data_IF_681861020718
#
_entry.id   IF_681861020718
#
_cell.length_a   1.000
_cell.length_b   1.000
_cell.length_c   1.000
_cell.angle_alpha   90.00
_cell.angle_beta   90.00
_cell.angle_gamma   90.00
#
_symmetry.space_group_name_H-M   'P 1'
#
loop_
_entity.id
_entity.type
_entity.pdbx_description
1 polymer ?
#
# COMPACT_ATOMS: atom_id res chain seq x y z
N UNK A 1 24.72 -12.26 30.38
CA UNK A 1 23.83 -11.44 30.35
C UNK A 1 23.80 -11.97 28.80
N UNK A 2 22.54 -12.52 28.38
CA UNK A 2 22.23 -13.12 26.81
C UNK A 2 21.63 -11.94 26.35
N UNK A 3 21.70 -11.61 25.11
CA UNK A 3 21.11 -10.71 24.28
C UNK A 3 19.85 -11.15 23.64
N UNK A 4 19.02 -11.17 24.53
CA UNK A 4 17.57 -11.69 24.27
C UNK A 4 17.02 -11.10 23.04
N UNK A 5 15.56 -11.78 22.87
CA UNK A 5 15.19 -11.65 21.18
C UNK A 5 14.92 -9.93 21.67
N UNK A 6 15.07 -9.24 20.30
CA UNK A 6 15.13 -8.25 20.56
C UNK A 6 13.90 -7.37 19.21
N UNK A 7 13.92 -6.08 19.05
CA UNK A 7 13.10 -5.83 17.87
C UNK A 7 13.71 -6.40 16.72
N UNK A 8 14.94 -6.33 16.39
CA UNK A 8 15.80 -6.58 14.97
C UNK A 8 15.58 -8.17 15.08
N UNK A 9 14.76 -9.06 15.70
CA UNK A 9 14.60 -10.67 15.72
C UNK A 9 13.26 -10.79 15.35
N UNK A 10 12.45 -9.60 15.27
CA UNK A 10 10.91 -9.81 14.64
C UNK A 10 11.33 -10.12 13.31
N UNK A 11 10.69 -11.65 12.70
CA UNK A 11 10.79 -11.85 11.60
C UNK A 11 10.47 -10.65 10.51
N UNK A 12 9.56 -9.46 10.23
CA UNK A 12 9.56 -8.54 9.47
C UNK A 12 10.57 -7.85 8.95
N UNK A 13 11.11 -7.28 10.31
CA UNK A 13 12.41 -6.83 10.53
C UNK A 13 13.52 -7.77 9.96
N UNK A 14 13.62 -8.65 10.78
CA UNK A 14 15.27 -9.70 10.60
C UNK A 14 15.09 -9.64 8.73
N UNK A 15 14.36 -10.40 8.55
CA UNK A 15 13.71 -10.59 7.24
C UNK A 15 13.52 -9.92 5.78
N UNK A 16 13.29 -8.87 5.82
CA UNK A 16 13.51 -7.74 5.26
C UNK A 16 14.54 -6.99 4.77
N UNK A 17 15.08 -6.89 5.87
CA UNK A 17 16.96 -6.55 6.08
C UNK A 17 17.72 -7.63 5.13
N UNK A 18 17.19 -9.12 5.02
CA UNK A 18 18.30 -10.06 4.38
C UNK A 18 17.74 -10.05 3.02
N UNK A 19 16.34 -9.86 2.89
CA UNK A 19 16.05 -9.76 1.23
C UNK A 19 16.50 -9.01 0.81
N UNK A 20 16.44 -7.66 1.32
CA UNK A 20 16.83 -6.26 0.66
C UNK A 20 19.01 -6.39 0.17
N UNK A 21 19.44 -6.47 1.41
CA UNK A 21 20.21 -7.38 1.31
C UNK A 21 20.84 -7.76 -0.18
N UNK A 22 20.63 -9.01 0.32
CA UNK A 22 20.63 -10.23 -0.83
C UNK A 22 20.12 -9.99 -2.29
N UNK A 23 18.82 -9.04 -2.51
CA UNK A 23 18.63 -8.52 -3.90
C UNK A 23 19.41 -7.26 -4.53
N UNK A 24 20.23 -6.70 -3.04
CA UNK A 24 20.88 -5.14 -3.78
C UNK A 24 19.68 -4.28 -3.69
N UNK A 25 18.86 -4.38 -3.28
CA UNK A 25 17.53 -3.32 -3.38
C UNK A 25 17.97 -2.22 -3.30
N UNK A 26 18.65 -1.49 -2.16
CA UNK A 26 18.66 -0.08 -2.51
C UNK A 26 19.48 0.35 -3.13
N UNK A 27 20.92 -0.62 -4.25
CA UNK A 27 21.71 -0.27 -5.61
C UNK A 27 20.04 -0.11 -6.73
N UNK A 28 19.40 -0.78 -6.55
CA UNK A 28 18.77 -0.48 -7.82
C UNK A 28 17.83 0.38 -7.53
N UNK A 29 17.12 0.79 -6.41
CA UNK A 29 15.83 2.06 -6.12
C UNK A 29 17.04 3.21 -6.61
N UNK A 30 18.20 3.19 -6.03
CA UNK A 30 19.11 4.23 -6.17
C UNK A 30 18.86 4.99 -7.38
N UNK A 31 19.04 3.89 -8.15
CA UNK A 31 19.62 4.49 -9.82
C UNK A 31 18.26 4.37 -10.39
N UNK A 32 17.08 4.38 -9.88
CA UNK A 32 15.77 4.55 -10.22
C UNK A 32 14.97 5.52 -10.13
N UNK A 33 15.29 6.03 -8.60
CA UNK A 33 15.09 7.17 -8.36
C UNK A 33 15.53 8.35 -8.60
N UNK A 34 17.29 8.59 -8.81
CA UNK A 34 17.87 9.28 -9.28
C UNK A 34 17.82 9.12 -10.61
N UNK A 35 17.33 8.64 -11.14
CA UNK A 35 16.77 8.67 -13.19
C UNK A 35 18.29 8.49 -13.89
N UNK A 36 18.87 7.72 -13.27
CA UNK A 36 20.01 7.24 -13.68
C UNK A 36 20.09 6.40 -14.88
N UNK A 37 21.32 6.70 -16.18
CA UNK A 37 21.42 5.60 -17.01
C UNK A 37 21.06 3.95 -16.52
N UNK A 38 19.95 3.64 -17.60
CA UNK A 38 19.37 2.16 -17.42
C UNK A 38 20.59 0.90 -17.75
N UNK A 39 21.58 1.41 -18.24
CA UNK A 39 22.86 0.57 -18.41
C UNK A 39 23.57 0.41 -17.01
N UNK A 40 23.54 1.42 -16.12
CA UNK A 40 24.26 0.94 -14.56
C UNK A 40 23.27 -0.38 -13.70
N UNK A 41 22.16 -0.71 -14.25
CA UNK A 41 21.59 -1.89 -13.95
C UNK A 41 21.69 -2.83 -14.55
N UNK A 42 22.61 -3.50 -15.42
CA UNK A 42 23.25 -3.98 -16.17
C UNK A 42 23.66 -5.40 -15.47
N UNK A 43 24.37 -5.04 -14.20
CA UNK A 43 25.14 -5.61 -13.48
C UNK A 43 24.08 -6.02 -12.50
N UNK A 44 22.95 -5.57 -11.94
CA UNK A 44 21.62 -6.25 -11.38
C UNK A 44 20.83 -7.15 -11.90
N UNK A 45 20.92 -6.85 -12.76
CA UNK A 45 19.65 -7.53 -13.68
C UNK A 45 20.41 -8.67 -14.21
N UNK A 46 21.48 -9.06 -14.80
CA UNK A 46 22.60 -9.89 -14.89
C UNK A 46 22.55 -10.76 -13.60
N UNK A 47 22.29 -11.04 -12.50
CA UNK A 47 22.75 -11.50 -11.46
C UNK A 47 21.27 -11.60 -10.71
N UNK A 48 20.23 -11.06 -10.85
CA UNK A 48 19.16 -11.46 -10.84
C UNK A 48 18.86 -12.66 -10.04
N UNK A 49 18.92 -13.42 -11.15
CA UNK A 49 17.62 -15.04 -11.23
C UNK A 49 18.96 -15.66 -10.00
N UNK A 50 20.21 -15.51 -9.70
CA UNK A 50 21.02 -16.01 -8.76
C UNK A 50 20.99 -15.48 -7.16
N UNK A 51 20.54 -14.21 -7.48
CA UNK A 51 20.12 -12.94 -5.81
C UNK A 51 18.58 -13.92 -5.51
N UNK A 52 17.66 -14.28 -6.25
CA UNK A 52 16.48 -15.12 -5.93
C UNK A 52 16.61 -16.59 -5.85
N UNK A 53 17.45 -16.69 -6.74
CA UNK A 53 17.66 -18.59 -6.40
C UNK A 53 18.20 -18.60 -5.06
N UNK A 54 19.36 -18.21 -4.63
CA UNK A 54 20.21 -17.91 -3.48
C UNK A 54 18.93 -17.31 -2.42
N UNK A 55 18.53 -16.38 -2.35
CA UNK A 55 17.63 -16.48 -1.24
C UNK A 55 16.32 -17.41 -1.04
N UNK A 56 15.56 -18.14 -2.25
CA UNK A 56 14.91 -18.60 -1.80
C UNK A 56 15.35 -20.19 -1.12
N UNK A 57 16.32 -20.45 -2.20
CA UNK A 57 16.60 -22.19 -1.85
C UNK A 57 17.22 -22.27 -0.48
N UNK A 58 17.76 -20.95 0.20
CA UNK A 58 18.46 -21.05 1.88
C UNK A 58 17.45 -21.35 3.19
N UNK A 59 15.84 -20.79 2.21
CA UNK A 59 14.91 -20.76 3.39
C UNK A 59 13.89 -21.74 3.09
N UNK A 60 14.32 -22.67 1.85
CA UNK A 60 13.27 -24.18 1.09
C UNK A 60 12.57 -25.07 2.66
N UNK A 61 13.96 -25.30 3.06
CA UNK A 61 14.08 -26.37 4.20
C UNK A 61 13.35 -25.84 5.41
N UNK A 62 12.84 -24.24 5.62
CA UNK A 62 12.71 -24.04 7.06
C UNK A 62 11.45 -24.72 7.67
N UNK A 63 11.97 -24.84 9.25
CA UNK A 63 10.58 -25.89 9.78
C UNK A 63 9.26 -25.90 10.14
N UNK A 64 9.09 -24.13 10.07
CA UNK A 64 8.22 -23.43 10.42
C UNK A 64 7.29 -23.07 8.85
N UNK A 65 6.54 -23.55 8.24
CA UNK A 65 5.52 -23.78 6.69
C UNK A 65 5.16 -22.19 6.70
N UNK A 66 4.68 -21.44 8.15
CA UNK A 66 3.72 -19.94 8.20
C UNK A 66 4.84 -18.94 7.53
N UNK A 67 6.54 -19.30 8.74
CA UNK A 67 7.82 -18.61 8.17
C UNK A 67 8.17 -18.99 6.30
N UNK A 68 8.30 -20.22 5.97
CA UNK A 68 8.79 -20.85 4.96
C UNK A 68 7.79 -19.51 4.11
N UNK A 69 6.56 -19.71 3.75
CA UNK A 69 5.48 -19.47 2.99
C UNK A 69 5.85 -17.62 3.10
N UNK A 70 5.92 -17.31 4.48
CA UNK A 70 6.24 -15.26 4.76
C UNK A 70 7.54 -14.97 3.68
N UNK A 71 8.57 -16.03 3.46
CA UNK A 71 9.71 -15.25 3.34
C UNK A 71 9.53 -15.44 1.32
N UNK A 72 8.98 -16.03 1.34
CA UNK A 72 8.48 -15.78 -0.08
C UNK A 72 7.74 -15.34 -0.99
N UNK A 73 6.27 -14.86 0.25
CA UNK A 73 5.66 -13.66 0.00
C UNK A 73 6.25 -12.55 0.13
N UNK A 74 6.88 -11.81 0.80
CA UNK A 74 7.92 -10.57 0.70
C UNK A 74 8.82 -10.60 -0.37
N UNK A 75 9.57 -11.80 -0.66
CA UNK A 75 10.11 -12.12 -1.97
C UNK A 75 9.04 -11.49 -3.15
N UNK A 76 7.65 -11.66 -3.70
CA UNK A 76 6.74 -11.60 -4.18
C UNK A 76 6.52 -10.02 -4.14
N UNK A 77 6.30 -9.11 -2.74
CA UNK A 77 6.21 -8.04 -3.00
C UNK A 77 7.37 -7.10 -3.04
N UNK A 78 8.79 -7.21 -2.85
CA UNK A 78 9.64 -6.81 -2.79
C UNK A 78 10.03 -6.42 -4.73
N UNK A 79 9.67 -7.61 -5.65
CA UNK A 79 9.53 -7.57 -7.13
C UNK A 79 8.14 -6.43 -7.52
N UNK A 80 7.05 -6.60 -6.70
CA UNK A 80 6.23 -5.21 -7.21
C UNK A 80 6.63 -3.63 -6.85
N UNK A 81 7.76 -3.87 -5.95
CA UNK A 81 7.40 -2.41 -5.22
C UNK A 81 8.79 -2.05 -6.23
N UNK A 82 9.73 -2.61 -6.59
CA UNK A 82 10.64 -2.62 -7.88
C UNK A 82 10.18 -2.17 -8.86
N UNK A 83 9.55 -3.11 -9.57
CA UNK A 83 7.97 -2.19 -10.96
C UNK A 83 7.55 -1.36 -10.48
N UNK A 84 6.53 -0.73 -9.09
CA UNK A 84 5.82 0.14 -9.66
C UNK A 84 7.09 1.27 -9.18
N UNK A 85 8.02 0.88 -8.77
CA UNK A 85 9.43 2.23 -8.60
C UNK A 85 9.61 2.85 -10.11
N UNK A 86 9.89 1.37 -11.03
CA UNK A 86 10.32 1.75 -12.26
C UNK A 86 9.04 2.30 -12.99
N UNK A 87 7.80 2.21 -12.75
CA UNK A 87 6.45 2.81 -13.42
C UNK A 87 6.14 4.38 -12.86
N UNK A 88 6.71 4.44 -11.83
CA UNK A 88 6.42 5.75 -11.77
C UNK A 88 7.48 6.44 -12.01
N UNK A 89 8.59 6.11 -12.46
CA UNK A 89 9.95 6.83 -12.77
C UNK A 89 9.79 7.53 -14.29
N UNK A 90 9.95 8.74 -14.42
CA UNK A 90 9.60 9.35 -16.07
C UNK A 90 11.04 8.47 -16.92
N UNK A 91 11.80 7.96 -16.46
CA UNK A 91 12.26 6.82 -17.68
C UNK A 91 12.07 5.66 -17.40
N UNK A 92 10.86 5.42 -17.39
CA UNK A 92 9.97 3.77 -16.99
C UNK A 92 10.01 3.18 -18.23
N UNK A 93 10.79 3.50 -19.20
CA UNK A 93 10.42 2.82 -20.51
C UNK A 93 11.71 2.25 -21.18
N UNK A 94 12.87 3.25 -20.15
CA UNK A 94 14.42 2.73 -20.80
C UNK A 94 14.57 1.16 -19.20
N UNK A 95 13.73 1.49 -18.58
CA UNK A 95 13.90 0.44 -16.92
C UNK A 95 12.84 -1.02 -17.95
N UNK A 96 12.59 -0.91 -18.76
CA UNK A 96 11.49 -1.82 -19.07
C UNK A 96 12.06 -3.20 -19.65
N UNK A 97 13.61 -3.65 -19.82
CA UNK A 97 14.33 -5.01 -19.62
C UNK A 97 14.52 -5.16 -18.24
N UNK A 98 14.23 -4.69 -16.93
CA UNK A 98 13.96 -4.98 -15.52
C UNK A 98 12.70 -5.40 -15.70
N UNK A 99 12.20 -5.02 -16.14
CA UNK A 99 10.35 -5.26 -15.35
C UNK A 99 10.33 -6.83 -16.23
N UNK A 100 11.17 -6.94 -17.70
CA UNK A 100 11.00 -7.94 -18.45
C UNK A 100 11.67 -9.49 -17.65
N UNK A 101 13.10 -9.00 -17.04
CA UNK A 101 13.59 -9.74 -16.48
C UNK A 101 12.55 -10.28 -15.04
N UNK A 102 12.19 -9.81 -14.59
CA UNK A 102 11.50 -10.10 -13.52
C UNK A 102 10.21 -10.69 -13.87
N UNK A 103 9.34 -10.38 -14.67
CA UNK A 103 8.44 -11.32 -15.32
C UNK A 103 8.77 -12.30 -15.86
N UNK A 104 9.65 -12.89 -16.22
CA UNK A 104 10.60 -13.92 -16.51
C UNK A 104 10.09 -14.92 -15.39
N UNK A 105 11.39 -14.03 -14.48
CA UNK A 105 11.15 -15.20 -12.95
C UNK A 105 10.04 -15.55 -12.52
N UNK A 106 9.04 -14.66 -12.75
CA UNK A 106 7.87 -15.03 -12.35
C UNK A 106 7.07 -16.14 -12.79
N UNK A 107 7.42 -16.78 -13.65
CA UNK A 107 7.11 -17.94 -14.37
C UNK A 107 8.29 -19.31 -14.00
N UNK A 108 9.21 -18.73 -13.17
CA UNK A 108 10.17 -20.07 -12.72
C UNK A 108 9.65 -20.07 -11.40
N UNK A 109 8.90 -19.25 -10.31
CA UNK A 109 8.35 -19.24 -8.86
C UNK A 109 8.07 -20.73 -8.83
N UNK A 110 7.37 -21.32 -9.58
CA UNK A 110 6.48 -22.45 -9.23
C UNK A 110 7.45 -23.80 -8.92
N UNK A 111 8.83 -23.73 -9.19
CA UNK A 111 9.67 -24.51 -9.29
C UNK A 111 10.28 -24.55 -7.61
N UNK A 112 10.23 -23.64 -6.99
CA UNK A 112 10.60 -23.62 -5.52
C UNK A 112 9.71 -24.14 -4.75
N UNK A 113 8.60 -24.48 -5.18
CA UNK A 113 7.38 -25.31 -4.27
C UNK A 113 7.03 -24.80 -2.90
N UNK A 114 6.74 -23.35 -3.33
CA UNK A 114 6.05 -22.74 -2.08
C UNK A 114 4.23 -22.61 -2.14
N UNK A 115 3.56 -23.36 -1.13
CA UNK A 115 2.53 -23.77 -0.94
C UNK A 115 1.38 -22.48 -1.29
N UNK A 116 2.07 -21.33 -0.17
CA UNK A 116 0.83 -20.28 0.12
C UNK A 116 1.65 -19.07 -0.59
N UNK A 117 2.91 -18.89 -1.99
CA UNK A 117 3.45 -17.85 -2.47
C UNK A 117 2.98 -18.07 -3.48
N UNK A 118 2.29 -16.76 -4.28
CA UNK A 118 2.26 -16.32 -5.66
C UNK A 118 2.59 -15.17 -5.88
N UNK A 119 2.57 -15.50 -7.63
CA UNK A 119 2.74 -14.26 -7.85
C UNK A 119 1.61 -13.58 -8.28
N UNK A 120 2.54 -11.72 -7.22
CA UNK A 120 1.18 -10.72 -7.55
C UNK A 120 0.61 -10.60 -9.21
N UNK A 121 -0.70 -10.59 -9.48
CA UNK A 121 -1.16 -9.60 -10.62
C UNK A 121 -0.59 -8.63 -11.01
N UNK A 122 -1.18 -7.57 -12.02
CA UNK A 122 -0.98 -6.26 -12.46
C UNK A 122 -1.77 -5.65 -11.29
N UNK A 123 -2.80 -6.39 -11.70
CA UNK A 123 -4.26 -5.48 -11.12
C UNK A 123 -4.41 -5.26 -9.64
N UNK A 124 -3.46 -6.25 -9.32
CA UNK A 124 -3.57 -6.45 -7.24
C UNK A 124 -2.28 -5.39 -6.87
N UNK A 125 -1.78 -4.68 -7.88
CA UNK A 125 0.07 -3.63 -7.62
C UNK A 125 -0.55 -3.00 -6.17
N UNK A 126 -1.67 -2.19 -6.55
CA UNK A 126 -2.26 -1.32 -5.80
C UNK A 126 -2.41 -1.35 -4.16
N UNK A 127 -2.65 -2.48 -3.60
CA UNK A 127 -2.86 -2.82 -2.83
C UNK A 127 -1.97 -4.16 -1.74
N UNK A 128 -0.64 -4.12 -2.42
CA UNK A 128 0.49 -4.32 -2.12
C UNK A 128 1.09 -4.20 -1.04
N UNK A 129 0.98 -2.90 -0.85
CA UNK A 129 1.95 -2.23 0.64
C UNK A 129 0.78 -2.59 1.39
N UNK A 130 -0.39 -2.20 1.32
CA UNK A 130 -1.68 -2.66 2.72
C UNK A 130 -1.25 -4.17 2.73
N UNK A 131 -1.13 -4.88 1.61
CA UNK A 131 -0.67 -6.53 1.92
C UNK A 131 -0.06 -7.02 2.65
N UNK A 132 1.37 -6.35 2.64
CA UNK A 132 2.67 -6.70 2.97
C UNK A 132 2.27 -6.12 4.42
N UNK A 133 1.89 -5.32 4.73
CA UNK A 133 2.16 -4.28 6.31
C UNK A 133 1.15 -5.35 6.97
N UNK A 134 0.14 -6.06 6.71
CA UNK A 134 -0.81 -6.82 7.49
C UNK A 134 -0.03 -7.90 7.62
N UNK A 135 0.41 -8.79 6.46
CA UNK A 135 1.29 -10.08 6.47
C UNK A 135 2.75 -9.77 7.59
N UNK A 136 3.23 -8.45 7.56
CA UNK A 136 4.25 -8.26 8.58
C UNK A 136 3.70 -8.33 10.19
N UNK A 137 2.89 -7.54 10.19
CA UNK A 137 2.26 -7.68 12.03
C UNK A 137 1.77 -8.99 12.00
N UNK A 138 0.93 -10.03 11.06
CA UNK A 138 0.43 -11.20 11.79
C UNK A 138 2.06 -11.83 11.94
N UNK A 139 2.78 -12.14 10.87
CA UNK A 139 4.13 -13.16 11.65
C UNK A 139 4.92 -12.48 12.68
N UNK A 140 4.72 -11.03 12.67
CA UNK A 140 5.49 -10.61 13.93
C UNK A 140 4.69 -11.01 15.20
N UNK A 141 3.54 -10.84 15.35
CA UNK A 141 2.56 -11.02 16.57
C UNK A 141 2.71 -12.91 16.50
N UNK A 142 2.87 -13.48 15.79
CA UNK A 142 2.43 -14.99 15.50
C UNK A 142 3.89 -15.04 16.40
N UNK A 143 4.99 -14.94 15.63
CA UNK A 143 6.22 -15.11 16.60
C UNK A 143 6.40 -14.85 17.99
N UNK A 144 6.03 -13.24 18.35
CA UNK A 144 5.99 -12.75 19.61
C UNK A 144 5.10 -14.03 20.54
N UNK A 145 3.99 -14.18 20.18
CA UNK A 145 2.91 -15.54 20.78
C UNK A 145 4.03 -17.17 21.48
N UNK A 146 4.82 -17.12 20.09
CA UNK A 146 5.74 -18.47 19.98
C UNK A 146 6.88 -18.45 21.34
N UNK A 147 7.30 -16.93 21.51
CA UNK A 147 8.68 -16.86 21.98
C UNK A 147 8.72 -15.70 23.38
N UNK A 148 7.30 -15.73 23.94
CA UNK A 148 7.04 -15.06 25.18
C UNK A 148 8.25 -15.17 26.35
N UNK A 149 8.56 -16.53 26.58
CA UNK A 149 9.33 -16.84 27.14
C UNK A 149 10.75 -15.76 27.41
N UNK A 150 11.41 -16.28 26.25
CA UNK A 150 12.53 -15.34 25.74
C UNK A 150 12.66 -13.80 25.94
N UNK A 151 11.73 -13.48 25.45
CA UNK A 151 11.24 -11.92 24.99
C UNK A 151 10.76 -11.87 26.65
N UNK A 152 10.55 -11.86 27.36
CA UNK A 152 10.02 -11.16 28.99
C UNK A 152 11.67 -11.39 29.63
N UNK A 153 12.66 -11.96 29.57
CA UNK A 153 13.65 -12.20 29.66
C UNK A 153 14.53 -11.19 28.71
N UNK A 154 14.14 -10.34 28.04
CA UNK A 154 14.91 -9.68 26.81
C UNK A 154 15.26 -8.21 27.91
N UNK A 155 16.48 -7.36 26.87
CA UNK A 155 16.87 -5.53 27.75
C UNK A 155 15.68 -5.55 26.82
N UNK A 156 15.01 -5.56 25.70
CA UNK A 156 14.37 -5.21 24.74
C UNK A 156 12.48 -5.71 25.14
N UNK A 157 12.94 -6.03 25.97
CA UNK A 157 10.96 -6.57 26.13
C UNK A 157 10.22 -5.04 26.47
N UNK A 158 10.35 -4.16 26.73
CA UNK A 158 9.24 -3.56 27.07
C UNK A 158 9.02 -2.56 25.18
N UNK A 159 10.27 -2.88 24.37
CA UNK A 159 10.20 -2.32 23.12
C UNK A 159 9.25 -3.16 22.26
N UNK A 160 9.65 -4.55 22.79
CA UNK A 160 8.36 -5.10 21.96
C UNK A 160 6.89 -5.65 22.65
N UNK A 161 7.02 -4.98 23.78
CA UNK A 161 5.49 -4.73 24.24
C UNK A 161 4.55 -3.98 23.53
N UNK A 162 5.70 -2.77 23.66
CA UNK A 162 4.91 -1.40 22.73
C UNK A 162 4.44 -1.65 21.45
N UNK A 163 5.60 -2.67 20.49
CA UNK A 163 5.18 -2.51 19.68
C UNK A 163 3.80 -3.58 19.50
N UNK A 164 3.73 -4.55 20.17
CA UNK A 164 2.86 -5.38 20.21
C UNK A 164 1.31 -4.47 20.53
N UNK A 165 1.17 -4.41 21.52
CA UNK A 165 0.28 -3.11 21.95
C UNK A 165 -0.20 -2.15 21.22
N UNK A 166 0.72 -1.54 19.82
CA UNK A 166 0.17 -0.57 18.82
C UNK A 166 -0.33 -1.95 17.99
N UNK A 167 0.45 -2.80 17.31
CA UNK A 167 -0.58 -3.62 16.08
C UNK A 167 -1.83 -4.35 16.63
N UNK A 168 -1.87 -4.77 17.58
CA UNK A 168 -3.34 -5.64 17.93
C UNK A 168 -3.97 -4.66 17.71
N UNK A 169 -4.68 -3.62 17.97
CA UNK A 169 -6.17 -3.35 17.73
C UNK A 169 -6.18 -2.81 16.28
N UNK A 170 -4.68 -3.27 15.50
CA UNK A 170 -4.92 -2.50 13.98
C UNK A 170 -5.46 -4.35 13.65
N UNK A 171 -4.76 -5.22 14.19
CA UNK A 171 -4.82 -6.53 13.29
C UNK A 171 -6.42 -7.18 13.64
N UNK A 172 -6.48 -7.01 15.20
CA UNK A 172 -7.82 -7.00 15.57
C UNK A 172 -9.13 -6.40 14.75
N UNK A 173 -9.22 -5.22 13.99
CA UNK A 173 -9.37 -4.12 13.18
C UNK A 173 -9.89 -5.20 11.56
N UNK A 174 -8.66 -5.82 11.42
CA UNK A 174 -8.68 -6.40 9.96
C UNK A 174 -9.64 -7.57 10.45
N UNK A 175 -9.49 -8.15 10.99
CA UNK A 175 -10.16 -9.94 11.67
C UNK A 175 -12.00 -9.34 11.65
N UNK A 176 -12.00 -8.34 11.77
CA UNK A 176 -13.68 -8.46 12.22
C UNK A 176 -14.16 -7.14 10.86
N UNK A 177 -13.22 -6.78 9.63
CA UNK A 177 -13.77 -5.59 9.21
C UNK A 177 -13.98 -6.75 7.71
N UNK A 178 -13.81 -7.47 7.65
CA UNK A 178 -14.04 -8.69 6.76
C UNK A 178 -13.70 -8.29 5.33
N UNK A 179 -12.53 -7.49 4.54
CA UNK A 179 -11.69 -7.11 4.03
C UNK A 179 -11.65 -8.44 3.20
N UNK A 180 -12.43 -8.30 1.55
CA UNK A 180 -12.23 -9.43 0.70
C UNK A 180 -10.54 -9.60 0.38
N UNK A 181 -10.37 -8.60 0.02
CA UNK A 181 -8.44 -8.67 -0.22
C UNK A 181 -7.44 -9.30 0.54
N UNK A 182 -7.80 -9.32 1.80
CA UNK A 182 -6.81 -9.46 2.79
C UNK A 182 -7.36 -10.38 3.66
N UNK A 183 -8.58 -11.42 3.10
CA UNK A 183 -9.30 -13.18 3.36
C UNK A 183 -7.87 -13.97 3.18
N UNK A 184 -7.30 -13.49 1.88
CA UNK A 184 -6.23 -14.77 1.95
C UNK A 184 -5.10 -14.90 2.94
N UNK A 185 -4.36 -13.27 3.19
CA UNK A 185 -3.44 -13.41 3.83
C UNK A 185 -3.82 -13.55 5.41
N UNK A 186 -5.16 -13.36 6.06
CA UNK A 186 -5.15 -13.20 7.35
C UNK A 186 -5.65 -14.95 7.72
N UNK A 187 -5.93 -16.16 6.42
CA UNK A 187 -5.60 -17.60 6.34
C UNK A 187 -4.38 -18.40 6.73
N UNK A 188 -3.53 -17.53 6.60
CA UNK A 188 -1.85 -17.95 6.69
C UNK A 188 -1.76 -18.63 8.23
N UNK A 189 -2.29 -17.92 9.38
CA UNK A 189 -1.74 -17.53 10.73
C UNK A 189 -2.85 -18.21 11.42
N UNK A 190 -2.51 -18.86 12.71
CA UNK A 190 -3.60 -18.83 13.34
C UNK A 190 -4.44 -17.94 14.52
N UNK A 191 -5.09 -17.40 13.67
CA UNK A 191 -5.95 -16.38 13.96
C UNK A 191 -7.32 -16.30 13.69
N UNK A 192 -8.42 -15.77 14.73
CA UNK A 192 -9.56 -15.70 14.40
C UNK A 192 -10.84 -14.65 14.85
N UNK A 193 -11.68 -14.21 14.61
CA UNK A 193 -11.96 -12.68 14.75
C UNK A 193 -12.40 -12.80 16.06
N UNK A 194 -12.25 -14.01 17.00
CA UNK A 194 -12.82 -14.00 18.25
C UNK A 194 -11.32 -14.21 19.18
N UNK A 195 -10.54 -14.05 18.47
CA UNK A 195 -9.47 -14.53 18.98
C UNK A 195 -8.92 -13.21 20.10
N UNK A 196 -8.17 -13.53 21.22
CA UNK A 196 -8.37 -12.67 22.65
C UNK A 196 -6.68 -12.30 22.41
N UNK A 197 -6.61 -11.18 21.06
CA UNK A 197 -5.47 -11.17 20.73
C UNK A 197 -4.76 -9.96 22.14
N UNK A 198 -5.48 -9.01 23.21
CA UNK A 198 -5.43 -8.53 24.03
C UNK A 198 -3.84 -9.73 25.33
N UNK A 199 -4.62 -10.97 25.21
CA UNK A 199 -4.23 -11.56 25.98
C UNK A 199 -1.85 -12.31 25.78
N UNK A 200 -1.80 -12.06 24.36
CA UNK A 200 -0.85 -11.91 24.12
C UNK A 200 0.39 -10.32 24.95
N UNK A 201 -0.62 -9.63 24.71
CA UNK A 201 0.24 -7.98 25.31
C UNK A 201 0.18 -8.86 26.60
N UNK A 202 -0.98 -8.70 27.54
CA UNK A 202 -1.23 -9.11 28.77
C UNK A 202 -0.08 -9.88 29.30
N UNK A 203 0.14 -11.14 28.71
CA UNK A 203 1.73 -11.92 29.28
C UNK A 203 2.97 -11.26 28.65
N UNK A 204 3.17 -10.14 28.37
CA UNK A 204 4.24 -9.91 28.60
C UNK A 204 4.97 -8.91 29.49
N UNK A 205 5.29 -9.56 30.67
CA UNK A 205 5.86 -8.95 31.55
C UNK A 205 6.85 -8.39 31.88
N UNK A 206 7.16 -7.22 31.54
CA UNK A 206 8.87 -7.54 31.77
C UNK A 206 9.16 -6.64 32.98
N UNK A 207 10.44 -6.96 32.94
CA UNK A 207 10.79 -6.86 34.26
C UNK A 207 11.34 -4.98 34.43
N UNK A 208 10.55 -4.41 35.58
CA UNK A 208 11.11 -2.95 35.18
C UNK A 208 12.44 -2.91 35.98
N UNK A 209 13.25 -2.07 35.38
CA UNK A 209 14.29 -1.95 35.95
C UNK A 209 14.10 -0.53 37.36
N UNK A 210 14.34 -1.67 37.92
CA UNK A 210 14.40 -0.52 39.43
C UNK A 210 15.73 -0.08 39.73
N UNK A 211 16.31 0.63 38.39
CA UNK A 211 17.65 1.21 38.57
C UNK A 211 17.28 2.71 37.82
N UNK A 212 16.62 3.51 38.94
CA UNK A 212 16.35 4.74 39.19
C UNK A 212 17.58 5.47 39.43
N UNK A 213 18.28 5.63 37.83
CA UNK A 213 19.33 6.84 38.02
C UNK A 213 18.27 7.83 37.73
N UNK A 214 17.91 8.56 38.66
CA UNK A 214 17.59 9.90 39.03
C UNK A 214 18.60 10.96 38.36
N UNK A 215 17.88 11.42 36.70
CA UNK A 215 18.71 12.89 36.27
C UNK A 215 18.51 13.78 37.24
N UNK A 216 18.78 13.88 38.35
CA UNK A 216 18.94 15.69 38.98
C UNK A 216 18.81 16.74 37.87
N UNK A 217 17.70 17.31 38.46
CA UNK A 217 17.63 18.63 37.56
C UNK A 217 18.57 19.96 37.91
N UNK A 218 19.40 20.30 36.89
CA UNK A 218 20.53 21.55 36.66
C UNK A 218 20.22 22.34 36.06
N UNK A 219 19.15 23.45 36.53
CA UNK A 219 18.80 24.29 36.04
C UNK A 219 20.39 25.19 36.15
N UNK A 220 21.13 25.68 34.70
CA UNK A 220 21.22 27.20 34.48
C UNK A 220 21.80 27.21 32.65
N UNK A 221 21.72 28.52 32.44
CA UNK A 221 20.84 29.09 30.93
C UNK A 221 21.91 28.88 30.07
N UNK A 222 21.28 28.49 28.75
CA UNK A 222 22.64 28.59 27.65
C UNK A 222 21.42 29.34 26.58
N UNK A 223 21.73 30.38 25.94
CA UNK A 223 21.30 31.37 24.96
C UNK A 223 21.29 30.43 23.44
N UNK A 224 20.27 31.12 22.80
CA UNK A 224 19.15 30.47 21.53
C UNK A 224 20.66 30.52 20.25
N UNK A 225 20.67 29.19 19.31
CA UNK A 225 21.18 29.53 18.31
C UNK A 225 19.69 28.72 17.36
N UNK A 226 18.70 29.36 17.01
CA UNK A 226 17.90 29.57 16.23
C UNK A 226 18.02 28.77 14.63
N UNK A 227 17.62 27.96 14.45
CA UNK A 227 18.15 26.98 13.10
C UNK A 227 16.69 26.73 12.79
N UNK A 228 15.75 27.33 11.64
CA UNK A 228 14.41 27.26 11.90
C UNK A 228 13.95 26.30 11.02
N UNK A 229 13.10 25.23 11.76
CA UNK A 229 11.86 24.63 11.26
C UNK A 229 11.24 23.50 12.00
N UNK A 230 10.91 24.10 13.08
CA UNK A 230 9.69 22.81 13.52
C UNK A 230 8.14 24.03 13.24
N UNK A 231 7.92 23.23 12.34
CA UNK A 231 6.27 23.81 12.22
C UNK A 231 5.75 22.93 11.27
N UNK A 232 4.60 22.41 12.15
CA UNK A 232 3.51 21.37 11.22
C UNK A 232 3.73 20.10 11.04
N UNK A 233 3.40 19.09 12.06
CA UNK A 233 2.75 17.19 11.89
C UNK A 233 1.54 17.37 13.18
N UNK A 234 0.75 18.70 13.39
CA UNK A 234 -0.31 17.99 13.83
C UNK A 234 -1.47 18.07 13.03
N UNK A 235 -1.37 18.44 11.77
CA UNK A 235 -1.91 18.49 10.33
C UNK A 235 -2.38 17.71 10.09
N UNK A 236 -1.70 16.27 9.62
CA UNK A 236 -1.41 15.96 9.12
C UNK A 236 -2.38 14.51 8.87
N UNK A 237 -3.03 14.51 10.48
CA UNK A 237 -4.13 13.25 10.57
C UNK A 237 -4.89 13.94 10.94
N UNK A 238 -5.32 15.13 10.76
CA UNK A 238 -6.59 15.95 10.84
C UNK A 238 -7.09 15.67 9.33
N UNK A 239 -6.56 15.84 8.12
CA UNK A 239 -6.73 15.58 6.69
C UNK A 239 -7.13 14.21 6.13
N UNK A 240 -6.59 12.95 6.80
CA UNK A 240 -7.12 11.71 6.68
C UNK A 240 -8.31 10.81 7.40
N UNK A 241 -8.28 11.63 8.78
CA UNK A 241 -10.00 11.08 9.27
C UNK A 241 -11.18 11.65 8.72
N UNK A 242 -10.52 13.19 8.46
CA UNK A 242 -11.15 13.86 7.29
C UNK A 242 -12.04 13.27 5.87
N UNK A 243 -10.96 12.94 5.70
CA UNK A 243 -11.04 11.91 4.29
C UNK A 243 -11.77 10.59 4.33
N UNK A 244 -11.70 10.11 5.44
CA UNK A 244 -12.36 8.95 5.63
C UNK A 244 -13.75 8.77 6.15
N UNK A 245 -13.60 10.18 6.92
CA UNK A 245 -15.15 10.35 7.30
C UNK A 245 -16.27 10.85 5.62
N UNK A 246 -15.27 11.92 5.36
CA UNK A 246 -16.28 12.12 3.97
C UNK A 246 -16.24 10.89 3.10
N UNK A 247 -15.37 10.02 2.87
CA UNK A 247 -15.79 8.98 2.20
C UNK A 247 -17.11 7.87 2.76
N UNK A 248 -17.29 7.70 3.56
CA UNK A 248 -18.32 7.00 4.77
C UNK A 248 -19.42 8.15 4.42
N UNK A 249 -19.55 9.29 4.80
CA UNK A 249 -20.62 10.26 4.16
C UNK A 249 -21.19 10.44 2.91
N UNK A 250 -20.20 10.23 2.25
CA UNK A 250 -20.67 9.68 0.25
C UNK A 250 -21.36 8.66 0.22
N UNK A 251 -21.10 7.52 0.90
CA UNK A 251 -21.31 6.00 1.07
C UNK A 251 -22.83 6.41 1.89
N UNK A 252 -22.83 6.68 2.79
CA UNK A 252 -24.42 6.56 3.97
C UNK A 252 -24.95 7.52 3.32
N UNK A 253 -25.00 8.96 2.74
CA UNK A 253 -25.94 9.93 2.54
C UNK A 253 -26.34 10.04 1.20
N UNK A 254 -27.56 9.82 0.86
CA UNK A 254 -27.53 9.40 -0.69
C UNK A 254 -28.09 10.92 -1.40
N UNK A 255 -26.55 11.53 -1.26
CA UNK A 255 -26.58 12.15 -1.85
C UNK A 255 -26.23 12.25 -3.73
N UNK A 256 -26.09 11.29 -4.16
CA UNK A 256 -25.12 10.83 -5.67
C UNK A 256 -26.52 11.10 -6.28
N UNK A 257 -27.92 10.47 -5.77
CA UNK A 257 -28.89 10.68 -6.74
C UNK A 257 -29.23 12.65 -6.58
N UNK A 258 -29.28 12.98 -5.50
CA UNK A 258 -29.56 14.28 -5.54
C UNK A 258 -29.00 15.20 -6.31
N UNK A 259 -27.59 15.34 -5.88
CA UNK A 259 -26.32 15.80 -6.70
C UNK A 259 -26.60 16.17 -7.87
N UNK A 260 -26.93 14.82 -8.64
CA UNK A 260 -26.83 14.80 -10.01
C UNK A 260 -28.31 15.43 -10.80
N UNK A 261 -29.60 14.94 -9.98
CA UNK A 261 -30.34 15.76 -10.07
C UNK A 261 -30.56 17.40 -9.99
N UNK A 262 -30.02 18.04 -8.85
CA UNK A 262 -29.61 19.41 -8.64
C UNK A 262 -28.67 20.11 -9.84
N UNK A 263 -27.60 19.32 -9.86
CA UNK A 263 -26.86 19.90 -11.02
C UNK A 263 -27.31 19.98 -12.63
N UNK A 264 -27.94 18.42 -12.94
CA UNK A 264 -28.65 18.57 -14.36
C UNK A 264 -29.75 19.80 -14.36
N UNK A 265 -30.28 20.10 -13.13
CA UNK A 265 -31.29 21.07 -13.36
C UNK A 265 -30.95 22.47 -12.90
N UNK A 266 -30.25 22.75 -12.68
CA UNK A 266 -29.11 23.97 -12.56
C UNK A 266 -28.78 24.17 -14.07
N UNK A 267 -28.06 23.43 -14.63
CA UNK A 267 -27.21 23.39 -16.23
C UNK A 267 -28.48 23.24 -16.91
N UNK A 268 -29.55 22.53 -16.81
CA UNK A 268 -30.97 23.08 -17.72
C UNK A 268 -31.35 24.38 -17.60
N UNK A 269 -31.37 24.86 -16.55
CA UNK A 269 -31.84 26.56 -16.00
C UNK A 269 -31.15 27.30 -16.87
N UNK A 270 -29.65 27.14 -16.70
CA UNK A 270 -29.29 27.83 -16.98
C UNK A 270 -28.64 28.24 -18.83
N UNK A 271 -28.80 26.58 -19.44
CA UNK A 271 -29.10 26.85 -20.48
C UNK A 271 -30.55 27.51 -21.49
N UNK A 272 -31.58 28.28 -20.36
CA UNK A 272 -32.86 28.36 -20.94
C UNK A 272 -32.37 29.77 -20.64
N UNK A 273 -31.58 30.32 -19.50
CA UNK A 273 -31.39 31.79 -19.48
C UNK A 273 -30.02 32.47 -20.07
N UNK A 274 -29.64 31.68 -20.97
CA UNK A 274 -28.86 31.98 -22.04
C UNK A 274 -29.21 32.61 -23.32
N UNK A 275 -30.57 31.94 -23.59
CA UNK A 275 -31.23 32.32 -24.97
C UNK A 275 -32.35 33.43 -24.98
N UNK A 276 -32.38 34.19 -23.75
CA UNK A 276 -33.42 35.82 -23.72
C UNK A 276 -32.70 36.52 -23.15
N UNK A 277 -31.62 37.76 -23.85
CA UNK A 277 -32.22 38.87 -24.10
C UNK A 277 -31.03 39.13 -25.43
N UNK A 278 -32.15 39.80 -26.26
CA UNK A 278 -31.11 40.39 -27.86
C UNK A 278 -30.70 41.82 -28.04
N UNK A 279 -29.88 41.89 -28.82
CA UNK A 279 -29.31 43.07 -28.98
C UNK A 279 -29.14 43.00 -30.81
N UNK A 280 -30.29 43.74 -31.31
CA UNK A 280 -30.54 44.26 -32.42
C UNK A 280 -29.93 45.24 -32.58
N UNK A 281 -28.23 45.24 -33.49
CA UNK A 281 -27.18 46.20 -34.16
C UNK A 281 -27.21 46.31 -35.68
N UNK A 282 -28.16 46.81 -36.40
CA UNK A 282 -28.09 47.97 -37.64
C UNK A 282 -26.75 47.20 -38.64
N UNK A 283 -27.30 45.93 -39.53
CA UNK A 283 -26.71 46.40 -40.81
C UNK A 283 -27.61 45.21 -41.95
N UNK A 284 -28.39 45.26 -42.27
CA UNK A 284 -28.83 45.80 -43.74
C UNK A 284 -28.28 45.05 -45.00
N UNK A 285 -28.80 44.57 -45.54
CA UNK A 285 -28.98 44.31 -47.30
C UNK A 285 -28.76 42.99 -47.11
N UNK A 286 -29.69 41.88 -48.22
CA UNK A 286 -30.57 42.36 -48.92
C UNK A 286 -31.12 41.23 -49.96
N UNK A 287 -32.60 41.17 -49.96
CA UNK A 287 -32.97 40.41 -51.13
C UNK A 287 -32.82 38.97 -51.21
N UNK A 288 -33.79 38.21 -51.31
CA UNK A 288 -35.60 37.96 -51.78
C UNK A 288 -35.76 36.73 -52.25
N UNK A 289 -37.10 36.48 -52.19
CA UNK A 289 -37.69 35.22 -52.97
C UNK A 289 -37.99 33.41 -51.95
N UNK A 290 -38.92 32.95 -51.63
CA UNK A 290 -40.10 32.99 -51.97
C UNK A 290 -40.14 31.25 -52.45
N UNK A 291 -40.61 30.19 -51.76
CA UNK A 291 -41.96 29.77 -51.97
C UNK A 291 -41.55 28.10 -51.76
N UNK A 292 -43.13 27.83 -51.17
CA UNK A 292 -43.42 26.45 -50.40
C UNK A 292 -43.11 25.30 -51.39
N UNK A 293 -43.77 24.14 -51.56
CA UNK A 293 -44.65 23.77 -51.07
C UNK A 293 -44.88 22.07 -51.13
N UNK A 294 -45.23 21.46 -50.12
CA UNK A 294 -46.19 20.20 -50.23
C UNK A 294 -45.55 18.90 -50.73
N UNK A 295 -45.45 17.84 -50.09
CA UNK A 295 -46.56 17.03 -49.69
C UNK A 295 -46.62 15.46 -50.94
N UNK A 296 -45.91 14.55 -50.73
CA UNK A 296 -47.12 13.33 -51.03
C UNK A 296 -46.26 11.97 -50.23
N UNK A 297 -46.47 11.22 -49.42
CA UNK A 297 -46.83 9.71 -49.06
C UNK A 297 -46.11 8.95 -50.37
N UNK A 298 -44.86 7.48 -50.39
CA UNK A 298 -45.34 6.21 -50.46
C UNK A 298 -44.62 5.77 -49.89
N UNK A 299 -45.35 4.46 -49.34
CA UNK A 299 -44.98 3.08 -49.03
C UNK A 299 -44.69 2.36 -49.37
N UNK A 300 -43.23 1.00 -49.57
CA UNK A 300 -43.57 0.06 -50.22
C UNK A 300 -42.59 -0.68 -48.78
N UNK A 301 -42.81 -1.68 -48.68
CA UNK A 301 -41.98 -3.28 -48.06
C UNK A 301 -42.27 -4.06 -49.25
N UNK A 302 -41.31 -5.72 -49.12
CA UNK A 302 -40.96 -7.00 -49.44
C UNK A 302 -39.36 -6.95 -49.81
N UNK A 303 -38.96 -8.04 -49.65
CA UNK A 303 -38.50 -8.97 -48.59
C UNK A 303 -36.67 -9.37 -48.72
N UNK A 304 -36.26 -10.35 -48.12
CA UNK A 304 -35.44 -11.41 -47.81
C UNK A 304 -34.78 -11.86 -48.24
N UNK A 305 -33.58 -12.10 -49.05
CA UNK A 305 -32.81 -13.24 -49.04
C UNK A 305 -32.02 -13.94 -48.37
#
# INVERSE_FOLDING_TARGET
MTNGIGKSDLPSVKYEKILKDTLHYEAIIEIIDNEEEASKTESWRTKFFNYADEYLRKYENTESMIYRNKLCRDFTYILVDIIQNIQNSVKSAEYDLIVTTIDNFKQSLKAYDYENCSMISKDAYSGVKDKKDVDDMLVDITYVKENIKEIVSSKECNVIKEYVKEKIPIVQAFYTSEIPQLKDILSYYDFDKNYAFNDIEEQIICATNSGDTSYEDIQRPYTPYISTKQRSVLAVFSVIGILLMLLLLYKLTPFGPWLHNNLVRKLKITNRIHEEIPHNLLEHNDDLLHYNSHDNKYQIVYNPI
#
